data_IF_020637168678
#
_entry.id   IF_020637168678
#
_cell.length_a   1.000
_cell.length_b   1.000
_cell.length_c   1.000
_cell.angle_alpha   90.00
_cell.angle_beta   90.00
_cell.angle_gamma   90.00
#
_symmetry.space_group_name_H-M   'P 1'
#
loop_
_entity.id
_entity.type
_entity.pdbx_description
1 polymer ?
#
# COMPACT_ATOMS: atom_id res chain seq x y z
N UNK A 1 0.65 23.93 15.92
CA UNK A 1 1.20 23.02 16.25
C UNK A 1 1.04 22.15 15.41
N UNK A 2 2.39 21.55 15.10
CA UNK A 2 3.04 20.59 13.96
C UNK A 2 2.48 19.02 15.12
N UNK A 3 2.15 18.22 14.16
CA UNK A 3 1.74 16.90 13.89
C UNK A 3 3.25 16.16 13.49
N UNK A 4 3.24 15.34 14.97
CA UNK A 4 4.66 14.47 14.41
C UNK A 4 4.10 13.02 14.00
N UNK A 5 5.25 12.89 13.05
CA UNK A 5 5.19 11.77 11.79
C UNK A 5 6.27 11.16 11.48
N UNK A 6 5.86 10.02 11.15
CA UNK A 6 6.97 9.01 10.87
C UNK A 6 6.78 8.85 9.21
N UNK A 7 7.53 9.05 8.17
CA UNK A 7 7.51 8.26 6.93
C UNK A 7 8.12 6.68 6.97
N UNK A 8 7.34 5.81 6.71
CA UNK A 8 7.40 4.32 6.32
C UNK A 8 7.07 4.07 4.35
N UNK A 9 8.01 4.11 4.14
CA UNK A 9 7.84 3.98 2.43
C UNK A 9 9.31 3.40 2.01
N UNK A 10 9.48 2.61 1.35
CA UNK A 10 10.78 2.01 0.28
C UNK A 10 10.61 2.80 -1.15
N UNK A 11 11.85 2.43 -1.37
CA UNK A 11 11.93 2.76 -3.23
C UNK A 11 11.58 4.53 -3.13
N UNK A 12 11.60 4.44 -4.84
CA UNK A 12 10.87 5.57 -5.35
C UNK A 12 9.57 6.45 -4.86
N UNK A 13 8.60 5.89 -4.53
CA UNK A 13 7.26 5.77 -3.58
C UNK A 13 8.18 6.35 -2.09
N UNK A 14 8.80 5.76 -1.55
CA UNK A 14 9.49 6.20 -0.30
C UNK A 14 10.14 7.56 -0.23
N UNK A 15 10.86 7.62 -1.05
CA UNK A 15 11.61 9.03 -1.31
C UNK A 15 10.77 10.00 -1.89
N UNK A 16 9.74 9.99 -2.53
CA UNK A 16 8.41 10.57 -2.80
C UNK A 16 7.83 11.66 -1.41
N UNK A 17 7.27 10.26 -1.12
CA UNK A 17 6.40 10.35 0.47
C UNK A 17 7.49 11.23 1.05
N UNK A 18 8.48 11.28 1.50
CA UNK A 18 9.29 11.44 2.40
C UNK A 18 9.62 13.16 1.92
N UNK A 19 9.30 13.54 0.93
CA UNK A 19 9.78 14.57 0.37
C UNK A 19 8.68 15.59 1.14
N UNK A 20 7.37 14.95 0.47
CA UNK A 20 6.49 15.71 0.75
C UNK A 20 5.81 15.96 2.22
N UNK A 21 6.28 15.20 3.20
CA UNK A 21 6.44 15.51 4.46
C UNK A 21 7.11 15.82 5.11
N UNK A 22 8.50 16.17 4.83
CA UNK A 22 9.61 16.94 5.09
C UNK A 22 9.11 18.89 4.60
N UNK A 23 8.59 18.76 3.27
CA UNK A 23 8.09 20.10 2.91
C UNK A 23 6.80 20.83 3.55
N UNK A 24 5.93 19.76 4.60
CA UNK A 24 4.63 20.70 5.15
C UNK A 24 4.94 21.32 6.70
N UNK A 25 4.58 22.25 6.39
CA UNK A 25 4.69 22.89 7.63
C UNK A 25 3.92 22.65 9.00
N UNK A 26 3.17 21.53 8.48
CA UNK A 26 2.22 21.33 9.97
C UNK A 26 2.63 19.51 10.27
N UNK A 27 3.52 19.52 9.61
CA UNK A 27 4.06 18.39 10.08
C UNK A 27 6.00 18.40 10.53
N UNK A 28 5.90 17.13 11.72
CA UNK A 28 7.48 17.51 11.76
C UNK A 28 7.63 15.92 12.09
N UNK A 29 8.69 15.57 10.85
CA UNK A 29 9.09 14.31 11.06
C UNK A 29 10.38 14.06 12.14
N UNK A 30 10.06 12.62 13.15
CA UNK A 30 10.36 12.39 13.96
C UNK A 30 11.26 11.16 13.98
N UNK A 31 11.10 10.49 12.93
CA UNK A 31 11.55 9.20 12.25
C UNK A 31 11.85 8.67 11.32
N UNK A 32 12.51 8.28 10.53
CA UNK A 32 12.68 7.40 9.24
C UNK A 32 13.50 6.18 9.67
N UNK A 33 13.17 4.84 9.08
CA UNK A 33 13.52 3.78 9.50
C UNK A 33 13.13 2.97 8.08
N UNK A 34 13.54 2.22 7.28
CA UNK A 34 13.56 1.63 5.82
C UNK A 34 14.07 0.32 5.76
N UNK A 35 13.90 -0.93 6.98
CA UNK A 35 13.84 -2.18 6.40
C UNK A 35 13.75 -3.36 7.42
N UNK A 36 13.21 -3.99 6.72
CA UNK A 36 12.69 -5.50 6.84
C UNK A 36 13.74 -6.76 6.30
N UNK A 37 13.48 -7.83 6.65
CA UNK A 37 14.04 -8.62 5.50
C UNK A 37 13.30 -8.97 4.68
N UNK A 38 13.46 -8.92 3.13
CA UNK A 38 12.64 -9.32 2.56
C UNK A 38 12.82 -11.16 2.46
N UNK A 39 11.66 -11.69 2.56
CA UNK A 39 11.45 -12.93 2.10
C UNK A 39 10.94 -13.23 1.35
N UNK A 40 11.40 -13.86 0.78
CA UNK A 40 11.28 -14.90 -0.85
C UNK A 40 10.99 -16.31 -0.70
N UNK A 41 10.21 -16.50 -1.16
CA UNK A 41 9.08 -18.14 -1.87
C UNK A 41 9.77 -18.53 -2.91
N UNK A 42 9.95 -19.55 -3.23
CA UNK A 42 10.08 -20.06 -4.50
C UNK A 42 9.36 -21.40 -4.74
N UNK A 43 8.76 -21.54 -6.14
CA UNK A 43 8.09 -22.08 -6.33
C UNK A 43 8.75 -23.92 -6.37
N UNK A 44 7.54 -24.70 -5.69
CA UNK A 44 7.72 -25.95 -5.78
C UNK A 44 7.55 -26.32 -6.91
N UNK A 45 6.64 -26.31 -7.25
CA UNK A 45 6.14 -26.85 -8.45
C UNK A 45 5.72 -25.65 -9.68
N UNK A 46 5.77 -26.49 -10.98
CA UNK A 46 5.67 -25.35 -12.19
C UNK A 46 4.28 -24.52 -11.92
N UNK A 47 4.40 -23.18 -11.89
CA UNK A 47 3.18 -22.38 -11.80
C UNK A 47 2.73 -21.79 -13.58
N UNK A 48 1.70 -21.73 -13.49
CA UNK A 48 1.87 -20.86 -15.32
C UNK A 48 1.02 -19.68 -14.81
N UNK A 49 1.43 -18.53 -15.11
CA UNK A 49 0.63 -17.29 -15.16
C UNK A 49 0.38 -16.67 -16.54
N UNK A 50 -0.46 -15.93 -16.67
CA UNK A 50 -0.93 -15.19 -17.87
C UNK A 50 0.31 -14.79 -18.90
N UNK A 51 1.47 -14.18 -18.13
CA UNK A 51 2.69 -13.35 -18.59
C UNK A 51 3.49 -14.65 -18.66
N UNK A 52 3.50 -15.38 -17.91
CA UNK A 52 4.54 -16.19 -17.89
C UNK A 52 5.05 -17.83 -17.30
N UNK A 53 5.49 -18.71 -17.28
CA UNK A 53 5.59 -20.12 -16.70
C UNK A 53 6.45 -19.15 -15.41
N UNK A 54 6.23 -19.89 -14.06
CA UNK A 54 7.25 -20.02 -13.10
C UNK A 54 7.80 -21.30 -12.62
N UNK A 55 9.55 -21.69 -13.09
CA UNK A 55 9.10 -23.24 -12.58
C UNK A 55 10.04 -23.22 -11.43
N UNK A 56 9.77 -24.70 -10.44
CA UNK A 56 10.48 -24.74 -9.58
C UNK A 56 11.50 -23.98 -8.99
N UNK A 57 12.11 -23.55 -7.95
CA UNK A 57 12.99 -22.97 -7.29
C UNK A 57 13.34 -20.99 -8.15
N UNK A 58 12.48 -21.20 -8.85
CA UNK A 58 11.81 -19.48 -9.27
C UNK A 58 10.72 -18.62 -8.29
N UNK A 59 11.16 -17.93 -7.95
CA UNK A 59 10.95 -16.99 -6.62
C UNK A 59 9.21 -16.68 -7.41
N UNK A 60 8.24 -17.21 -6.51
CA UNK A 60 7.08 -17.14 -7.15
C UNK A 60 5.94 -16.31 -5.76
N UNK A 61 6.75 -15.83 -4.29
CA UNK A 61 5.87 -14.88 -3.47
C UNK A 61 7.18 -14.14 -3.06
N UNK A 62 7.14 -13.19 -2.71
CA UNK A 62 7.58 -11.80 -1.82
C UNK A 62 6.88 -11.15 -0.93
N UNK A 63 7.70 -11.05 0.56
CA UNK A 63 7.09 -10.64 1.84
C UNK A 63 8.12 -9.24 1.95
N UNK A 64 7.82 -8.12 2.17
CA UNK A 64 8.78 -7.11 2.47
C UNK A 64 7.75 -5.79 3.30
N UNK A 65 8.33 -5.19 4.24
CA UNK A 65 7.74 -4.75 5.39
C UNK A 65 9.16 -3.77 5.07
N UNK A 66 8.35 -2.46 5.74
CA UNK A 66 8.70 -1.05 6.20
C UNK A 66 8.33 -0.47 7.40
N UNK A 67 9.18 -0.21 8.21
CA UNK A 67 9.28 -0.16 9.62
C UNK A 67 9.31 1.46 10.04
N UNK A 68 8.51 2.35 10.82
CA UNK A 68 9.04 3.45 11.41
C UNK A 68 8.98 3.28 12.80
N UNK A 69 10.37 3.21 12.93
CA UNK A 69 11.22 3.47 14.45
C UNK A 69 10.89 4.68 15.07
N UNK A 70 9.92 4.55 16.51
CA UNK A 70 10.10 5.74 17.48
C UNK A 70 10.62 5.10 18.71
N UNK A 71 11.27 6.13 19.11
CA UNK A 71 12.43 5.29 20.53
C UNK A 71 12.90 4.41 20.43
N UNK A 72 13.36 3.71 19.47
CA UNK A 72 13.94 2.76 19.50
C UNK A 72 13.27 1.24 19.27
N UNK A 73 11.74 1.24 19.01
CA UNK A 73 11.01 0.44 18.70
C UNK A 73 10.31 0.33 17.59
N UNK A 74 9.98 -0.45 16.90
CA UNK A 74 8.82 -0.62 15.56
C UNK A 74 7.32 0.32 15.97
N UNK A 75 7.07 1.77 15.72
CA UNK A 75 6.07 2.02 16.23
C UNK A 75 4.72 1.83 14.88
N UNK A 76 4.99 2.04 13.52
CA UNK A 76 4.54 1.33 12.55
C UNK A 76 5.16 0.91 11.33
N UNK A 77 4.07 -0.05 11.33
CA UNK A 77 4.65 -1.20 10.34
C UNK A 77 4.00 -1.31 9.19
N UNK A 78 4.58 -1.45 7.28
CA UNK A 78 3.65 -1.41 6.62
C UNK A 78 4.45 -2.54 5.76
N UNK A 79 3.54 -3.83 5.46
CA UNK A 79 4.08 -5.15 5.06
C UNK A 79 3.04 -5.34 3.71
N UNK A 80 3.74 -5.78 2.68
CA UNK A 80 3.07 -6.25 1.40
C UNK A 80 3.13 -7.74 1.74
N UNK A 81 2.46 -8.70 1.04
CA UNK A 81 2.88 -10.05 0.80
C UNK A 81 2.11 -10.47 -0.19
N UNK A 82 2.81 -10.39 -1.62
CA UNK A 82 2.47 -10.65 -2.75
C UNK A 82 2.58 -11.94 -2.99
N UNK A 83 1.96 -12.59 -4.00
CA UNK A 83 1.43 -14.49 -4.40
C UNK A 83 1.49 -14.13 -5.70
N UNK A 84 2.00 -15.27 -6.36
CA UNK A 84 1.47 -15.75 -8.05
C UNK A 84 0.39 -16.22 -7.56
N UNK A 85 -0.19 -17.38 -6.75
CA UNK A 85 -0.82 -18.34 -6.44
C UNK A 85 -1.44 -18.25 -4.49
N UNK A 86 -2.34 -18.61 -4.40
CA UNK A 86 -2.62 -18.61 -3.01
C UNK A 86 -2.26 -20.16 -1.97
N UNK A 87 -1.17 -20.72 -2.93
CA UNK A 87 -0.57 -21.69 -2.13
C UNK A 87 1.12 -21.08 -2.05
N UNK A 88 1.19 -20.29 -2.34
CA UNK A 88 2.69 -19.85 -2.26
C UNK A 88 2.57 -19.16 -1.15
N UNK A 89 3.75 -19.95 -0.32
CA UNK A 89 3.89 -19.21 0.97
C UNK A 89 2.80 -19.15 2.03
N UNK A 90 2.29 -20.23 2.39
CA UNK A 90 1.20 -21.01 2.85
C UNK A 90 1.58 -20.09 4.38
N UNK A 91 2.61 -20.51 5.00
CA UNK A 91 2.88 -19.56 6.30
C UNK A 91 2.75 -18.52 6.87
N UNK A 92 2.84 -17.64 5.66
CA UNK A 92 2.98 -16.25 5.83
C UNK A 92 1.42 -15.25 6.06
N UNK A 93 0.65 -14.39 6.71
CA UNK A 93 -0.27 -14.00 6.48
C UNK A 93 -1.13 -13.67 4.88
N UNK A 94 -2.44 -14.15 5.84
CA UNK A 94 -3.48 -14.42 5.02
C UNK A 94 -4.83 -12.97 4.78
N UNK A 95 -5.17 -12.46 4.01
CA UNK A 95 -6.16 -11.87 4.30
C UNK A 95 -7.52 -12.64 4.76
N UNK A 96 -8.23 -11.90 5.95
CA UNK A 96 -9.10 -12.42 6.76
C UNK A 96 -10.54 -12.88 5.42
N UNK A 97 -11.48 -13.49 6.14
CA UNK A 97 -12.99 -13.70 5.99
C UNK A 97 -12.62 -14.61 4.38
N UNK A 98 -12.29 -15.46 4.10
CA UNK A 98 -11.66 -16.29 3.10
C UNK A 98 -11.71 -15.52 2.10
N UNK A 99 -11.40 -14.20 1.83
CA UNK A 99 -11.62 -13.17 0.94
C UNK A 99 -10.25 -13.11 -0.59
N UNK A 100 -10.07 -12.90 -1.56
CA UNK A 100 -8.86 -13.27 -1.94
C UNK A 100 -8.39 -11.37 -1.90
N UNK A 101 -7.24 -10.98 -1.61
CA UNK A 101 -6.83 -9.40 -1.12
C UNK A 101 -7.20 -8.95 -0.12
N UNK A 102 -6.03 -8.11 0.75
CA UNK A 102 -6.46 -7.00 1.41
C UNK A 102 -6.06 -5.71 1.50
N UNK A 103 -6.67 -4.59 1.88
CA UNK A 103 -5.65 -3.45 2.37
C UNK A 103 -5.90 -3.21 4.15
N UNK A 104 -5.34 -3.96 5.32
CA UNK A 104 -5.36 -4.07 6.52
C UNK A 104 -4.16 -2.81 7.29
N UNK A 105 -5.10 -2.19 7.88
CA UNK A 105 -5.01 -1.67 9.37
C UNK A 105 -5.07 -1.88 10.49
N UNK A 106 -4.73 -2.22 11.26
CA UNK A 106 -4.15 -2.18 13.02
C UNK A 106 -3.93 -1.23 13.45
N UNK A 107 -4.36 -0.69 14.50
CA UNK A 107 -3.73 0.03 15.13
C UNK A 107 -4.37 -0.52 17.13
N UNK A 108 -2.62 -1.26 17.57
CA UNK A 108 -2.82 -1.30 18.58
C UNK A 108 -2.85 -0.57 19.43
N UNK A 109 -3.63 -0.32 20.44
CA UNK A 109 -3.63 0.55 21.51
C UNK A 109 -5.57 0.57 22.43
N UNK A 110 -5.94 1.81 23.07
CA UNK A 110 -6.97 1.33 23.57
C UNK A 110 -7.59 2.65 23.12
N UNK A 111 -8.77 2.84 22.49
CA UNK A 111 -9.28 1.62 21.54
C UNK A 111 -8.67 1.13 20.80
N UNK A 112 -8.40 -0.21 20.37
CA UNK A 112 -7.88 -0.61 19.48
C UNK A 112 -8.68 -0.89 18.17
N UNK A 113 -8.23 -0.57 17.09
CA UNK A 113 -8.88 -0.74 15.49
C UNK A 113 -8.16 -1.50 14.73
N UNK A 114 -9.29 -2.18 13.99
CA UNK A 114 -9.17 -2.74 13.18
C UNK A 114 -9.40 -2.29 11.55
N UNK A 115 -9.15 -2.31 10.53
CA UNK A 115 -9.88 -2.04 9.34
C UNK A 115 -9.67 -3.00 8.06
N UNK A 116 -10.47 -4.06 7.51
CA UNK A 116 -10.23 -4.57 6.91
C UNK A 116 -10.99 -4.02 5.54
N UNK A 117 -9.77 -3.40 4.15
CA UNK A 117 -10.38 -3.00 2.83
C UNK A 117 -10.17 -4.04 1.60
N UNK A 118 -11.42 -4.70 1.63
CA UNK A 118 -11.59 -6.11 0.20
C UNK A 118 -11.83 -4.94 -0.82
N UNK A 119 -11.15 -5.03 -1.95
CA UNK A 119 -11.69 -4.01 -3.22
C UNK A 119 -11.80 -5.10 -4.00
N UNK A 120 -13.09 -4.47 -4.93
CA UNK A 120 -13.44 -5.71 -6.15
C UNK A 120 -14.65 -5.97 -5.66
N UNK A 121 -15.29 -6.71 -6.77
CA UNK A 121 -16.60 -7.16 -6.47
C UNK A 121 -17.10 -8.74 -7.39
N UNK A 122 -18.62 -9.22 -7.55
CA UNK A 122 -18.42 -10.14 -8.21
C UNK A 122 -18.24 -10.42 -9.71
N UNK A 123 -17.65 -8.95 -10.35
CA UNK A 123 -17.50 -8.94 -11.63
C UNK A 123 -15.44 -7.79 -11.73
N UNK A 124 -15.07 -8.25 -10.82
CA UNK A 124 -13.68 -7.69 -10.71
C UNK A 124 -12.93 -8.29 -9.87
N UNK A 125 -11.75 -8.68 -9.59
CA UNK A 125 -11.15 -9.64 -8.71
C UNK A 125 -10.35 -8.38 -8.28
N UNK A 126 -9.26 -8.57 -7.25
CA UNK A 126 -9.34 -7.79 -6.35
C UNK A 126 -7.91 -7.22 -6.73
N UNK A 127 -7.22 -7.78 -7.96
CA UNK A 127 -6.09 -7.25 -8.52
C UNK A 127 -6.56 -6.10 -9.28
N UNK A 128 -7.74 -6.83 -10.50
CA UNK A 128 -8.00 -5.44 -11.29
C UNK A 128 -8.80 -4.27 -10.84
N UNK A 129 -9.29 -4.72 -9.26
CA UNK A 129 -10.43 -3.57 -8.74
C UNK A 129 -9.22 -2.99 -8.41
N UNK A 130 -8.07 -3.09 -7.61
CA UNK A 130 -6.88 -2.69 -7.24
C UNK A 130 -6.26 -1.73 -8.55
N UNK A 131 -6.04 -1.62 -9.59
CA UNK A 131 -5.61 -1.46 -10.83
C UNK A 131 -6.57 -0.69 -11.21
N UNK A 132 -8.17 -0.43 -10.99
CA UNK A 132 -9.21 0.21 -11.19
C UNK A 132 -9.01 1.54 -10.60
N UNK A 133 -9.19 0.92 -8.70
CA UNK A 133 -8.80 2.30 -7.98
C UNK A 133 -7.43 3.09 -7.91
N UNK A 134 -6.43 2.77 -8.71
CA UNK A 134 -5.28 3.39 -8.73
C UNK A 134 -5.70 4.03 -9.51
N UNK A 135 -6.01 4.05 -10.92
CA UNK A 135 -6.22 4.38 -11.81
C UNK A 135 -7.51 5.93 -12.04
N UNK A 136 -8.35 5.47 -11.19
CA UNK A 136 -10.10 6.30 -10.26
C UNK A 136 -9.10 7.20 -9.67
N UNK A 137 -8.39 6.80 -9.17
CA UNK A 137 -7.37 8.27 -7.77
C UNK A 137 -7.45 8.99 -8.97
N UNK A 138 -6.26 8.57 -10.09
CA UNK A 138 -5.50 9.68 -11.28
C UNK A 138 -6.78 10.41 -11.39
N UNK A 139 -7.80 9.70 -12.36
CA UNK A 139 -8.78 10.23 -13.40
C UNK A 139 -9.72 11.35 -12.25
N UNK A 140 -10.33 11.05 -10.95
CA UNK A 140 -11.11 12.22 -10.11
C UNK A 140 -9.98 12.64 -9.43
N UNK A 141 -8.96 12.90 -9.70
CA UNK A 141 -7.90 14.40 -9.81
C UNK A 141 -7.76 15.35 -10.72
N UNK A 142 -8.54 15.15 -11.67
CA UNK A 142 -8.28 15.94 -13.15
C UNK A 142 -8.85 17.15 -12.91
N UNK A 143 -9.90 17.38 -12.39
CA UNK A 143 -10.78 18.82 -12.16
C UNK A 143 -9.85 19.91 -10.91
N UNK A 144 -9.91 19.22 -9.87
CA UNK A 144 -9.27 19.58 -8.82
C UNK A 144 -7.58 19.87 -9.25
N UNK A 145 -6.65 19.40 -10.09
CA UNK A 145 -5.83 19.25 -10.90
C UNK A 145 -5.66 20.64 -11.63
N UNK A 146 -7.05 20.84 -12.77
CA UNK A 146 -6.75 21.52 -13.33
C UNK A 146 -7.40 23.30 -12.89
N UNK A 147 -8.32 23.28 -11.81
CA UNK A 147 -8.31 24.33 -10.99
C UNK A 147 -7.48 24.96 -10.31
N UNK A 148 -5.94 23.72 -9.57
CA UNK A 148 -5.01 24.96 -8.76
C UNK A 148 -4.21 25.70 -9.72
N UNK A 149 -3.09 27.09 -8.72
CA UNK A 149 -2.39 27.23 -9.24
C UNK A 149 -1.46 26.50 -10.15
N UNK A 150 -0.94 27.20 -11.19
CA UNK A 150 0.19 27.01 -11.84
C UNK A 150 1.51 26.77 -11.26
N UNK A 151 1.73 25.65 -11.34
CA UNK A 151 2.85 24.93 -10.48
C UNK A 151 2.70 23.41 -9.66
N UNK A 152 4.04 23.04 -9.41
CA UNK A 152 4.00 21.68 -9.25
C UNK A 152 3.43 21.57 -7.68
N UNK A 153 2.12 20.85 -7.84
CA UNK A 153 0.74 20.63 -6.81
C UNK A 153 1.33 19.10 -6.03
N UNK A 154 1.20 19.79 -4.99
CA UNK A 154 1.06 17.85 -3.83
C UNK A 154 -0.54 17.36 -3.57
N UNK A 155 -0.63 16.29 -3.94
CA UNK A 155 -1.62 15.57 -4.02
C UNK A 155 -2.37 15.94 -2.42
N UNK A 156 -1.76 16.52 -1.36
CA UNK A 156 -2.79 16.70 0.11
C UNK A 156 -3.12 17.94 -0.27
N UNK A 157 -2.38 18.51 -1.12
CA UNK A 157 -2.64 20.13 -1.02
C UNK A 157 -4.37 20.19 -2.03
N UNK A 158 -4.88 19.11 -2.68
CA UNK A 158 -6.08 18.82 -3.05
C UNK A 158 -6.85 18.55 -2.49
N UNK A 159 -8.36 18.80 -2.93
CA UNK A 159 -9.30 18.19 -1.93
C UNK A 159 -9.28 16.66 -2.14
N UNK A 160 -9.94 15.65 -1.07
CA UNK A 160 -9.40 14.32 -1.03
C UNK A 160 -10.62 13.71 -2.47
N UNK A 161 -9.80 12.92 -3.33
CA UNK A 161 -10.43 12.85 -5.01
C UNK A 161 -11.64 12.14 -4.43
N UNK A 162 -13.12 12.98 -4.87
CA UNK A 162 -14.10 12.12 -4.56
C UNK A 162 -14.47 11.49 -5.96
N UNK A 163 -14.92 10.53 -5.69
CA UNK A 163 -15.65 9.61 -6.81
C UNK A 163 -17.20 10.34 -6.72
N UNK A 164 -16.73 10.75 -8.10
CA UNK A 164 -18.00 11.48 -9.49
C UNK A 164 -18.92 10.46 -10.12
N UNK A 165 -19.64 10.54 -10.03
CA UNK A 165 -20.78 9.92 -11.01
C UNK A 165 -20.56 8.29 -10.86
N UNK A 166 -20.44 7.75 -9.42
CA UNK A 166 -20.44 6.48 -9.03
C UNK A 166 -22.10 5.64 -8.97
N UNK A 167 -22.91 6.35 -8.95
CA UNK A 167 -24.38 5.94 -8.72
C UNK A 167 -25.13 6.39 -9.87
N UNK A 168 -25.36 5.20 -10.82
CA UNK A 168 -26.40 5.00 -11.64
C UNK A 168 -27.66 4.25 -11.21
#
# INVERSE_FOLDING_TARGET
MSLRVIQFSTGNVGRRSLRSIINRPGLELVGVHASSPDETWTATETITCTMMTVEPGQVAAVRFAVEGIMRGRPAIVMEHVNRLTPQAAPEWPFPPDGRPGVHRVVIKGVPGVEINTHVGDERTDHNEAGVIATAAKAVNAIPAVCAAPPGPTHLSDLPVAQAHGLMS
#
